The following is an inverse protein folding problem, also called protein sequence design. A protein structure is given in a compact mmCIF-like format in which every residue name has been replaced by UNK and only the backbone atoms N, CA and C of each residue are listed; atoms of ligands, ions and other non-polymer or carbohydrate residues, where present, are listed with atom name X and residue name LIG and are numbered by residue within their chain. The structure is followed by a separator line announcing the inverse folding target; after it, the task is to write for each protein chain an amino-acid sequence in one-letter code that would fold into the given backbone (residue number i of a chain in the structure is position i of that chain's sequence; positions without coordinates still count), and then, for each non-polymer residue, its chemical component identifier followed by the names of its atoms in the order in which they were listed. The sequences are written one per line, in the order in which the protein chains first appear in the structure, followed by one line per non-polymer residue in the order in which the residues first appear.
data_IF_531254305620
#
_entry.id   IF_531254305620
#
_cell.length_a   1.000
_cell.length_b   1.000
_cell.length_c   1.000
_cell.angle_alpha   90.00
_cell.angle_beta   90.00
_cell.angle_gamma   90.00
#
_symmetry.space_group_name_H-M   'P 1'
#
loop_
_entity.id
_entity.type
_entity.pdbx_description
1 polymer ?
#
# COMPACT_ATOMS: atom_id res chain seq x y z
N UNK A 1 -9.93 -14.04 24.31
CA UNK A 1 -10.21 -12.72 24.85
C UNK A 1 -10.19 -11.68 23.83
N UNK A 2 -11.18 -11.50 23.10
CA UNK A 2 -11.10 -10.41 21.87
C UNK A 2 -10.62 -9.01 22.80
N UNK A 3 -10.05 -8.56 22.25
CA UNK A 3 -9.60 -6.84 22.89
C UNK A 3 -11.02 -6.36 22.18
N UNK A 4 -11.09 -5.50 22.46
CA UNK A 4 -12.42 -4.21 22.23
C UNK A 4 -11.75 -3.54 20.91
N UNK A 5 -12.73 -3.49 20.00
CA UNK A 5 -12.55 -2.68 18.80
C UNK A 5 -12.30 -0.72 19.18
N UNK A 6 -11.19 -0.10 19.13
CA UNK A 6 -11.06 1.35 19.37
C UNK A 6 -10.46 1.60 18.40
N UNK A 7 -11.54 2.81 17.75
CA UNK A 7 -11.46 3.21 17.01
C UNK A 7 -10.03 4.95 16.91
N UNK A 8 -9.26 5.03 15.95
CA UNK A 8 -7.91 5.63 16.97
C UNK A 8 -7.30 6.48 15.66
N UNK A 9 -6.91 7.81 16.03
CA UNK A 9 -6.72 8.58 14.84
C UNK A 9 -5.22 8.95 14.94
N UNK A 10 -4.37 8.15 15.79
CA UNK A 10 -3.11 8.76 16.04
C UNK A 10 -2.16 7.00 15.42
N UNK A 11 -1.63 7.35 14.76
CA UNK A 11 -1.06 5.79 13.98
C UNK A 11 0.39 5.25 14.75
N UNK A 12 0.65 6.70 16.06
CA UNK A 12 2.08 6.26 16.91
C UNK A 12 1.35 5.66 18.03
N UNK A 13 0.31 4.97 18.30
CA UNK A 13 -0.24 4.97 19.52
C UNK A 13 -0.14 3.44 19.89
N UNK A 14 1.21 3.52 20.63
CA UNK A 14 1.76 2.16 21.60
C UNK A 14 1.01 1.40 22.40
N UNK A 15 -0.48 1.62 22.20
CA UNK A 15 -1.04 0.49 22.50
C UNK A 15 -1.61 -0.95 21.90
N UNK A 16 -0.88 -0.70 20.39
CA UNK A 16 -1.06 -1.81 19.43
C UNK A 16 0.77 -2.13 18.96
N UNK A 17 0.57 -3.70 18.08
CA UNK A 17 1.88 -4.27 18.22
C UNK A 17 2.31 -3.94 16.83
N UNK A 18 1.20 -3.39 16.05
CA UNK A 18 1.58 -3.60 14.54
C UNK A 18 1.09 -2.58 14.14
N UNK A 19 1.39 -1.79 12.83
CA UNK A 19 0.40 -0.97 11.86
C UNK A 19 0.33 -1.99 10.57
N UNK A 20 -0.79 -2.03 10.05
CA UNK A 20 -1.08 -2.16 9.01
C UNK A 20 -1.40 -1.25 7.70
N UNK A 21 -1.05 -0.94 6.94
CA UNK A 21 -1.29 0.21 6.02
C UNK A 21 -1.74 -0.62 4.82
N UNK A 22 -2.51 -0.49 3.95
CA UNK A 22 -3.39 -0.81 2.95
C UNK A 22 -3.87 0.83 2.41
N UNK A 23 -3.28 0.47 1.12
CA UNK A 23 -3.22 2.05 -0.30
C UNK A 23 -3.12 1.12 -1.20
N UNK A 24 -3.54 1.93 -2.38
CA UNK A 24 -3.51 1.31 -4.01
C UNK A 24 -1.89 2.33 -4.16
N UNK A 25 -1.99 3.44 -3.85
CA UNK A 25 -0.93 4.51 -3.82
C UNK A 25 0.08 4.56 -2.95
N UNK A 26 1.86 4.10 -3.09
CA UNK A 26 2.44 5.28 -1.92
C UNK A 26 3.38 6.48 -1.86
N UNK A 27 2.65 7.60 -2.54
CA UNK A 27 3.05 8.26 -2.66
C UNK A 27 1.63 9.33 -2.35
N UNK A 28 1.61 10.69 -1.83
CA UNK A 28 0.77 11.70 -1.85
C UNK A 28 -0.49 11.31 -0.82
N UNK A 29 0.01 10.45 0.55
CA UNK A 29 -0.67 9.96 1.10
C UNK A 29 -1.71 11.27 2.46
N UNK A 30 -0.83 12.03 2.37
CA UNK A 30 -1.01 13.37 2.78
C UNK A 30 -1.09 13.74 3.98
N UNK A 31 -1.13 14.87 5.06
CA UNK A 31 -0.67 15.19 5.73
C UNK A 31 -0.59 14.13 7.05
N UNK A 32 -1.79 13.27 7.25
CA UNK A 32 -2.12 12.50 8.28
C UNK A 32 -1.00 11.82 8.00
N UNK A 33 -0.75 11.05 7.08
CA UNK A 33 -0.01 9.93 6.75
C UNK A 33 1.63 9.74 6.08
N UNK A 34 1.97 11.08 6.87
CA UNK A 34 3.45 11.50 5.99
C UNK A 34 4.53 10.59 7.17
N UNK A 35 4.33 10.49 8.18
CA UNK A 35 5.51 9.65 8.74
C UNK A 35 5.39 8.12 7.77
N UNK A 36 3.85 7.39 7.41
CA UNK A 36 4.21 6.71 6.57
C UNK A 36 4.73 6.34 5.34
N UNK A 37 4.37 7.64 4.63
CA UNK A 37 4.83 7.69 3.38
C UNK A 37 6.38 7.77 3.20
N UNK A 38 7.43 8.49 4.61
CA UNK A 38 8.64 8.75 4.61
C UNK A 38 9.11 7.18 4.09
N UNK A 39 8.45 6.42 5.50
CA UNK A 39 8.93 4.94 5.72
C UNK A 39 8.80 4.30 4.02
N UNK A 40 7.61 4.58 3.49
CA UNK A 40 7.41 3.75 2.18
C UNK A 40 8.28 4.29 0.80
N UNK A 41 8.54 5.61 1.17
CA UNK A 41 9.90 5.82 0.26
C UNK A 41 11.50 5.29 0.57
N UNK A 42 11.75 5.37 2.03
CA UNK A 42 12.29 5.10 2.38
C UNK A 42 12.78 3.55 2.09
N UNK A 43 11.73 2.90 1.99
CA UNK A 43 12.02 1.42 1.38
C UNK A 43 12.09 0.86 0.02
N UNK A 44 11.50 2.31 -0.64
CA UNK A 44 11.64 2.14 -2.33
C UNK A 44 12.52 2.56 -2.46
N UNK A 45 13.64 3.09 -2.18
CA UNK A 45 14.87 3.20 -2.53
C UNK A 45 15.96 1.90 -2.01
N UNK A 46 15.66 0.60 -1.84
CA UNK A 46 15.84 -0.62 -1.14
C UNK A 46 14.85 -1.53 -2.01
N UNK A 47 14.20 -1.45 -2.22
CA UNK A 47 13.58 -2.97 -3.21
C UNK A 47 12.48 -2.17 -4.16
N UNK A 48 12.99 -2.14 -5.88
CA UNK A 48 12.37 -1.50 -6.87
C UNK A 48 10.44 -1.92 -6.69
N UNK A 49 10.42 -3.64 -6.07
CA UNK A 49 9.22 -4.03 -5.88
C UNK A 49 8.42 -3.28 -4.84
N UNK A 50 8.86 -2.41 -3.96
CA UNK A 50 7.81 -1.77 -3.20
C UNK A 50 6.74 -0.58 -3.85
N UNK A 51 5.57 -1.35 -3.26
CA UNK A 51 4.26 -1.24 -4.21
C UNK A 51 3.10 -2.28 -4.55
N UNK A 52 3.96 -3.34 -5.02
CA UNK A 52 3.42 -4.41 -5.58
C UNK A 52 3.09 -6.16 -4.73
N UNK A 53 3.94 -5.79 -3.82
CA UNK A 53 4.03 -7.19 -2.97
C UNK A 53 3.90 -6.42 -1.17
N UNK A 54 3.12 -7.34 -0.44
CA UNK A 54 3.06 -7.75 1.18
C UNK A 54 4.31 -7.25 1.30
N UNK A 55 4.56 -6.41 2.40
CA UNK A 55 6.03 -6.27 2.61
C UNK A 55 5.73 -5.89 3.99
N UNK A 56 7.19 -6.09 4.45
CA UNK A 56 7.18 -5.59 6.33
C UNK A 56 8.45 -4.25 6.19
N UNK A 57 7.62 -3.38 6.57
CA UNK A 57 8.92 -2.46 6.64
C UNK A 57 8.91 -1.77 7.74
N UNK A 58 10.67 -1.12 7.88
CA UNK A 58 11.03 -0.68 9.50
C UNK A 58 9.95 0.73 9.50
N UNK A 59 9.58 0.81 10.60
CA UNK A 59 8.62 2.38 10.84
C UNK A 59 9.22 2.72 12.29
N UNK A 60 9.95 3.59 12.02
CA UNK A 60 10.47 3.83 13.55
C UNK A 60 9.92 4.92 14.10
N UNK A 61 8.80 5.44 13.30
CA UNK A 61 7.92 6.50 14.41
C UNK A 61 6.63 5.77 14.98
N UNK A 62 6.54 4.57 15.40
CA UNK A 62 5.73 3.85 15.99
C UNK A 62 6.44 2.99 16.93
N UNK A 63 5.99 3.18 18.07
CA UNK A 63 6.88 2.06 19.12
C UNK A 63 7.21 0.60 19.03
N UNK A 64 6.04 0.33 17.99
CA UNK A 64 6.58 -1.07 17.82
C UNK A 64 7.33 -0.93 16.49
N UNK A 65 8.08 -0.44 16.00
CA UNK A 65 8.85 -0.09 14.79
C UNK A 65 9.21 -0.62 13.60
N UNK A 66 7.61 -1.63 13.08
CA UNK A 66 7.36 -1.83 12.24
C UNK A 66 5.95 -1.68 11.41
N UNK A 67 5.66 -1.48 10.13
CA UNK A 67 4.50 -1.34 9.42
C UNK A 67 4.53 -2.21 8.37
N UNK A 68 3.32 -3.13 8.07
CA UNK A 68 2.92 -3.51 7.30
C UNK A 68 2.28 -2.98 5.96
N UNK A 69 2.67 -3.19 4.98
CA UNK A 69 2.57 -2.62 3.80
C UNK A 69 1.04 -3.43 2.61
N UNK A 70 0.42 -3.21 2.96
CA UNK A 70 -0.71 -4.14 1.97
C UNK A 70 -0.70 -2.96 0.77
N UNK A 71 -0.27 -3.60 -0.27
CA UNK A 71 -0.59 -2.71 -1.91
C UNK A 71 -1.96 -3.71 -2.00
N UNK A 72 -3.09 -2.71 -2.61
CA UNK A 72 -4.30 -3.26 -3.07
C UNK A 72 -4.23 -3.19 -4.61
N UNK A 73 -2.77 -3.01 -5.29
CA UNK A 73 -2.62 -2.57 -6.57
C UNK A 73 -3.44 -0.69 -7.28
N UNK A 74 -2.96 -0.83 -8.23
CA UNK A 74 -4.30 0.13 -9.28
C UNK A 74 -4.97 -0.32 -9.34
N UNK A 75 -6.09 0.96 -8.96
CA UNK A 75 -7.72 0.71 -8.90
C UNK A 75 -8.07 1.69 -10.44
N UNK A 76 -7.20 2.20 -11.29
CA UNK A 76 -7.50 2.54 -12.50
C UNK A 76 -7.29 2.29 -13.64
N UNK A 77 -6.58 0.92 -13.60
CA UNK A 77 -6.63 -0.36 -14.39
C UNK A 77 -7.94 -0.77 -14.73
N UNK A 78 -8.60 -0.64 -14.12
CA UNK A 78 -10.47 -1.54 -14.72
C UNK A 78 -10.60 -0.89 -16.17
N UNK A 79 -10.29 0.22 -16.70
CA UNK A 79 -11.00 0.51 -17.67
C UNK A 79 -10.09 0.02 -19.32
N UNK A 80 -8.42 0.16 -18.23
CA UNK A 80 -7.56 -0.51 -19.72
C UNK A 80 -7.85 -1.89 -19.99
N UNK A 81 -8.76 -2.63 -18.97
CA UNK A 81 -8.75 -4.29 -19.56
C UNK A 81 -9.52 -4.42 -20.51
N UNK A 82 -10.67 -3.63 -20.99
CA UNK A 82 -11.76 -3.65 -21.42
C UNK A 82 -11.04 -3.49 -23.27
N UNK A 83 -9.95 -2.26 -23.17
CA UNK A 83 -9.52 -2.06 -24.78
C UNK A 83 -8.74 -3.10 -24.72
N UNK A 84 -7.29 -3.35 -24.26
CA UNK A 84 -6.76 -4.14 -24.30
C UNK A 84 -7.36 -5.68 -24.44
N UNK A 85 -8.48 -6.09 -23.97
CA UNK A 85 -9.49 -7.13 -24.53
C UNK A 85 -9.65 -6.71 -26.35
N UNK A 86 -10.15 -5.87 -26.27
CA UNK A 86 -10.26 -5.77 -27.48
C UNK A 86 -9.11 -5.28 -28.84
N UNK A 87 -8.37 -4.71 -28.25
CA UNK A 87 -6.67 -4.90 -29.32
C UNK A 87 -6.72 -5.89 -29.17
N UNK A 88 -6.83 -6.90 -28.02
CA UNK A 88 -6.00 -8.48 -28.49
C UNK A 88 -7.06 -9.41 -29.05
N UNK A 89 -8.66 -8.98 -29.33
CA UNK A 89 -9.21 -9.49 -30.04
C UNK A 89 -9.26 -9.01 -31.73
N UNK A 90 -8.78 -7.96 -31.82
CA UNK A 90 -8.51 -7.37 -33.10
C UNK A 90 -7.23 -7.84 -33.90
N UNK A 91 -6.19 -7.89 -32.94
CA UNK A 91 -4.85 -8.17 -33.41
C UNK A 91 -4.77 -10.01 -33.23
N UNK A 92 -5.50 -10.48 -33.15
CA UNK A 92 -6.13 -12.26 -33.13
C UNK A 92 -7.07 -12.22 -34.50
N UNK A 93 -7.79 -11.32 -35.05
CA UNK A 93 -8.66 -11.48 -35.97
C UNK A 93 -7.77 -10.98 -37.39
N UNK A 94 -6.36 -10.29 -37.55
CA UNK A 94 -5.33 -9.71 -38.54
C UNK A 94 -4.99 -10.91 -38.75
N UNK A 95 -4.37 -11.98 -38.07
CA UNK A 95 -3.71 -13.43 -38.00
C UNK A 95 -4.61 -14.31 -38.80
#
# INVERSE_FOLDING_TARGET
MQAPLAAVTDVADGRFDAVVFVNDSTTDLGSNCASIEEALKAYAKVNPQAGCELSVIAFPNHPSGRLIFCPTGALNTDTADIRNVYDAAFEGFKR
#
